data_IF_072799840397
#
_entry.id   IF_072799840397
#
_cell.length_a   1.000
_cell.length_b   1.000
_cell.length_c   1.000
_cell.angle_alpha   90.00
_cell.angle_beta   90.00
_cell.angle_gamma   90.00
#
_symmetry.space_group_name_H-M   'P 1'
#
loop_
_entity.id
_entity.type
_entity.pdbx_description
1 polymer ?
#
# COMPACT_ATOMS: atom_id res chain seq x y z
N UNK A 1 21.44 26.35 30.19
CA UNK A 1 21.89 25.72 29.11
C UNK A 1 21.55 23.84 29.77
N UNK A 2 22.00 23.67 31.04
CA UNK A 2 21.27 22.59 31.40
C UNK A 2 19.51 22.18 31.27
N UNK A 3 18.89 23.33 32.00
CA UNK A 3 17.72 23.37 31.90
C UNK A 3 16.98 23.58 30.59
N UNK A 4 17.91 24.24 29.73
CA UNK A 4 17.25 24.73 28.45
C UNK A 4 17.52 23.75 27.52
N UNK A 5 18.43 22.72 27.57
CA UNK A 5 18.38 21.40 26.45
C UNK A 5 17.50 20.68 27.40
N UNK A 6 17.85 20.45 28.54
CA UNK A 6 16.80 19.32 29.33
C UNK A 6 14.97 19.65 28.57
N UNK A 7 14.65 20.93 28.36
CA UNK A 7 13.13 21.39 28.38
C UNK A 7 13.13 21.08 26.62
N UNK A 8 14.09 21.12 25.70
CA UNK A 8 13.75 20.76 24.56
C UNK A 8 13.91 19.13 24.09
N UNK A 9 14.67 18.52 25.07
CA UNK A 9 14.08 17.10 24.90
C UNK A 9 13.10 16.25 25.55
N UNK A 10 12.54 16.88 26.48
CA UNK A 10 11.37 16.15 27.40
C UNK A 10 10.15 16.99 26.15
N UNK A 11 10.38 17.87 25.43
CA UNK A 11 9.24 18.06 24.57
C UNK A 11 8.94 17.58 23.23
N UNK A 12 10.50 17.09 23.07
CA UNK A 12 10.62 16.35 21.68
C UNK A 12 10.30 14.55 21.84
N UNK A 13 10.89 14.45 23.12
CA UNK A 13 10.21 12.73 23.35
C UNK A 13 8.80 12.56 23.08
N UNK A 14 7.64 13.46 23.48
CA UNK A 14 6.31 13.05 23.27
C UNK A 14 5.96 12.64 22.40
N UNK A 15 6.57 13.94 21.00
CA UNK A 15 6.26 13.85 19.70
C UNK A 15 6.53 12.10 18.98
N UNK A 16 8.08 11.99 19.23
CA UNK A 16 8.68 10.70 18.67
C UNK A 16 7.64 9.56 19.28
N UNK A 17 7.26 9.52 20.72
CA UNK A 17 6.24 8.28 20.97
C UNK A 17 5.06 8.36 20.29
N UNK A 18 4.47 9.52 19.73
CA UNK A 18 3.04 9.56 19.39
C UNK A 18 3.19 9.22 17.82
N UNK A 19 4.90 9.47 17.18
CA UNK A 19 5.01 8.48 15.80
C UNK A 19 4.87 7.41 15.84
N UNK A 20 5.79 6.78 17.41
CA UNK A 20 5.96 5.72 17.56
C UNK A 20 4.73 4.64 17.28
N UNK A 21 3.73 5.21 18.46
CA UNK A 21 2.39 4.69 18.13
C UNK A 21 1.85 4.49 17.08
N UNK A 22 1.80 5.77 16.51
CA UNK A 22 0.53 5.97 15.18
C UNK A 22 1.87 4.77 14.11
N UNK A 23 3.08 4.93 14.19
CA UNK A 23 3.67 3.89 12.89
C UNK A 23 3.18 2.79 13.35
N UNK A 24 2.76 2.19 14.45
CA UNK A 24 2.87 0.65 14.99
C UNK A 24 1.63 0.52 14.06
N UNK A 25 0.29 1.13 14.35
CA UNK A 25 -0.84 0.90 13.57
C UNK A 25 -1.03 1.31 12.41
N UNK A 26 -0.37 1.98 11.71
CA UNK A 26 -0.30 2.08 10.20
C UNK A 26 0.31 0.92 9.73
N UNK A 27 1.48 0.46 10.29
CA UNK A 27 2.37 -1.01 9.45
C UNK A 27 1.66 -2.12 9.99
N UNK A 28 0.79 -2.15 11.03
CA UNK A 28 0.30 -3.19 11.20
C UNK A 28 -1.33 -3.45 9.91
N UNK A 29 -1.66 -2.43 9.62
CA UNK A 29 -3.24 -2.04 8.87
C UNK A 29 -2.32 -2.69 7.47
N UNK A 30 -0.84 -1.91 7.01
CA UNK A 30 -0.66 -2.60 6.19
C UNK A 30 -0.21 -3.81 5.66
N UNK A 31 0.41 -4.66 6.48
CA UNK A 31 0.26 -6.02 6.66
C UNK A 31 -0.46 -6.61 6.36
N UNK A 32 -1.78 -6.30 7.04
CA UNK A 32 -3.28 -6.96 7.06
C UNK A 32 -3.56 -6.20 5.82
N UNK A 33 -3.37 -5.54 4.87
CA UNK A 33 -3.69 -5.25 3.25
C UNK A 33 -2.52 -6.07 2.45
N UNK A 34 -1.97 -6.07 2.64
CA UNK A 34 -0.64 -7.21 1.93
C UNK A 34 -0.46 -8.75 1.97
N UNK A 35 -1.21 -9.58 3.51
CA UNK A 35 -1.67 -10.53 3.52
C UNK A 35 -3.29 -10.85 2.41
N UNK A 36 -3.83 -9.30 2.64
CA UNK A 36 -5.22 -9.71 1.84
C UNK A 36 -4.85 -10.08 0.01
N UNK A 37 -3.76 -9.35 -0.31
CA UNK A 37 -3.65 -8.92 -1.71
C UNK A 37 -2.81 -10.60 -1.76
N UNK A 38 -2.23 -11.23 -1.06
CA UNK A 38 -1.60 -12.54 -1.31
C UNK A 38 -2.63 -13.37 -1.33
N UNK A 39 -3.13 -13.62 -0.91
CA UNK A 39 -4.39 -14.24 -0.60
C UNK A 39 -5.13 -14.53 -1.85
N UNK A 40 -5.90 -13.20 -2.37
CA UNK A 40 -6.35 -12.91 -3.85
C UNK A 40 -5.76 -13.56 -4.73
N UNK A 41 -4.34 -12.89 -5.32
CA UNK A 41 -3.44 -13.48 -6.00
C UNK A 41 -3.25 -14.37 -5.72
N UNK A 42 -2.83 -15.57 -4.87
CA UNK A 42 -3.12 -16.82 -4.67
C UNK A 42 -4.30 -17.51 -5.58
N UNK A 43 -5.62 -16.76 -5.14
CA UNK A 43 -7.04 -17.57 -5.01
C UNK A 43 -6.58 -17.60 -6.63
N UNK A 44 -7.19 -16.03 -7.42
CA UNK A 44 -6.59 -15.95 -9.11
C UNK A 44 -5.83 -16.83 -9.73
N UNK A 45 -4.66 -17.15 -9.10
CA UNK A 45 -3.83 -18.30 -9.83
C UNK A 45 -4.04 -19.85 -9.26
N UNK A 46 -5.30 -20.12 -8.68
CA UNK A 46 -5.75 -21.43 -8.36
C UNK A 46 -6.64 -21.14 -9.28
N UNK A 47 -7.48 -20.14 -9.75
CA UNK A 47 -8.71 -20.17 -10.69
C UNK A 47 -8.15 -20.35 -11.84
N UNK A 48 -7.07 -19.59 -12.41
CA UNK A 48 -6.50 -19.09 -13.52
C UNK A 48 -5.62 -20.32 -14.00
N UNK A 49 -4.97 -20.86 -12.81
CA UNK A 49 -3.75 -21.87 -13.09
C UNK A 49 -4.29 -23.32 -13.07
N UNK A 50 -5.68 -23.92 -13.37
CA UNK A 50 -6.69 -24.56 -13.89
C UNK A 50 -7.14 -24.21 -15.27
N UNK A 51 -6.83 -23.18 -15.97
CA UNK A 51 -7.51 -22.75 -17.13
C UNK A 51 -6.17 -22.44 -18.27
N UNK A 52 -5.65 -23.63 -18.44
CA UNK A 52 -3.89 -23.34 -18.92
C UNK A 52 -3.97 -22.10 -20.02
N UNK A 53 -2.67 -21.29 -20.19
CA UNK A 53 -2.94 -20.46 -21.32
C UNK A 53 -3.12 -20.53 -22.41
N UNK A 54 -2.65 -22.25 -22.91
CA UNK A 54 -3.27 -22.51 -24.32
C UNK A 54 -4.62 -22.15 -24.13
N UNK A 55 -5.40 -23.23 -23.55
CA UNK A 55 -6.45 -22.77 -23.04
C UNK A 55 -7.61 -21.62 -23.06
N UNK A 56 -6.69 -20.30 -22.63
CA UNK A 56 -7.03 -18.96 -22.56
C UNK A 56 -7.01 -18.14 -24.46
N UNK A 57 -6.10 -18.62 -24.78
CA UNK A 57 -5.31 -18.39 -26.14
C UNK A 57 -6.90 -19.20 -27.07
N UNK A 58 -6.83 -20.64 -26.98
CA UNK A 58 -7.85 -21.34 -27.71
C UNK A 58 -9.24 -20.57 -27.22
N UNK A 59 -9.45 -20.28 -26.24
CA UNK A 59 -11.21 -19.54 -25.88
C UNK A 59 -10.98 -18.02 -26.91
N UNK A 60 -9.69 -17.19 -26.51
CA UNK A 60 -9.31 -16.01 -27.45
C UNK A 60 -10.17 -16.12 -29.05
N UNK A 61 -9.19 -17.34 -29.34
CA UNK A 61 -9.30 -17.40 -30.86
C UNK A 61 -10.55 -17.63 -31.27
N UNK A 62 -11.23 -18.76 -30.49
CA UNK A 62 -12.72 -19.23 -30.84
C UNK A 62 -13.85 -17.97 -30.47
N UNK A 63 -13.57 -17.06 -29.58
CA UNK A 63 -14.52 -15.80 -29.73
C UNK A 63 -14.05 -14.74 -30.61
N UNK A 64 -12.68 -14.45 -31.36
CA UNK A 64 -12.71 -13.78 -31.67
C UNK A 64 -13.01 -14.07 -33.56
N UNK A 65 -12.48 -15.40 -33.42
CA UNK A 65 -13.16 -16.08 -35.16
C UNK A 65 -14.79 -16.77 -34.86
N UNK A 66 -15.85 -15.97 -34.08
CA UNK A 66 -17.08 -16.99 -33.97
C UNK A 66 -17.82 -16.98 -35.29
N UNK A 67 -17.36 -16.24 -35.78
CA UNK A 67 -18.69 -16.36 -37.29
C UNK A 67 -17.96 -16.60 -38.48
N UNK A 68 -16.97 -17.29 -38.12
CA UNK A 68 -16.02 -18.11 -39.48
C UNK A 68 -15.70 -19.53 -38.85
N UNK A 69 -16.65 -19.61 -37.97
CA UNK A 69 -16.97 -21.29 -37.53
C UNK A 69 -17.86 -22.37 -37.74
N UNK A 70 -17.28 -23.25 -38.33
CA UNK A 70 -18.53 -24.81 -38.34
C UNK A 70 -19.83 -24.52 -37.21
N UNK A 71 -20.36 -24.75 -37.85
CA UNK A 71 -21.98 -24.84 -36.80
C UNK A 71 -21.73 -25.74 -35.53
N UNK A 72 -21.00 -26.80 -35.51
CA UNK A 72 -20.92 -27.92 -34.55
C UNK A 72 -20.45 -27.43 -33.73
N UNK A 73 -19.01 -26.27 -34.04
CA UNK A 73 -18.16 -25.91 -33.11
C UNK A 73 -18.21 -24.80 -32.43
N UNK A 74 -19.37 -23.70 -33.28
CA UNK A 74 -20.33 -22.59 -32.48
C UNK A 74 -20.71 -23.40 -31.46
N UNK A 75 -21.79 -24.49 -31.28
CA UNK A 75 -22.14 -24.92 -30.36
C UNK A 75 -21.90 -25.49 -29.38
N UNK A 76 -20.57 -26.04 -29.87
CA UNK A 76 -19.46 -26.61 -28.98
C UNK A 76 -18.58 -25.51 -27.84
N UNK A 77 -18.79 -24.52 -28.45
CA UNK A 77 -18.07 -23.31 -28.02
C UNK A 77 -19.25 -22.40 -27.07
N UNK A 78 -20.68 -22.83 -27.48
CA UNK A 78 -21.65 -21.82 -26.59
C UNK A 78 -21.66 -23.02 -25.59
N UNK A 79 -21.42 -23.62 -25.40
CA UNK A 79 -22.34 -25.27 -24.32
C UNK A 79 -20.71 -24.76 -23.29
N UNK A 80 -19.68 -25.10 -23.72
CA UNK A 80 -18.10 -24.70 -22.96
C UNK A 80 -18.45 -23.42 -21.93
N UNK A 81 -18.83 -22.19 -23.03
CA UNK A 81 -18.89 -21.19 -22.47
C UNK A 81 -19.87 -21.05 -21.46
N UNK A 82 -21.45 -21.62 -21.39
CA UNK A 82 -22.66 -21.85 -20.39
C UNK A 82 -21.58 -22.24 -18.94
N UNK A 83 -20.98 -23.88 -19.85
CA UNK A 83 -20.56 -24.50 -18.42
C UNK A 83 -19.41 -23.65 -17.34
N UNK A 84 -18.53 -22.32 -18.08
CA UNK A 84 -17.85 -21.80 -17.49
C UNK A 84 -17.65 -20.39 -17.20
N UNK A 85 -19.01 -20.30 -17.65
CA UNK A 85 -19.03 -18.58 -17.48
C UNK A 85 -19.23 -18.20 -15.83
N UNK A 86 -19.70 -19.12 -14.81
CA UNK A 86 -19.47 -18.89 -13.54
C UNK A 86 -17.88 -18.91 -13.41
N UNK A 87 -16.62 -19.69 -13.54
CA UNK A 87 -15.75 -19.38 -13.40
C UNK A 87 -15.30 -17.96 -13.47
N UNK A 88 -15.91 -17.53 -15.33
CA UNK A 88 -15.22 -16.18 -15.40
C UNK A 88 -15.56 -15.15 -15.13
N UNK A 89 -16.75 -15.36 -13.95
CA UNK A 89 -17.76 -14.28 -13.11
C UNK A 89 -16.62 -13.90 -11.97
N UNK A 90 -16.70 -15.73 -11.42
CA UNK A 90 -15.49 -15.73 -10.41
C UNK A 90 -14.11 -14.92 -10.20
N UNK A 91 -13.87 -15.47 -11.29
CA UNK A 91 -12.16 -14.57 -12.06
C UNK A 91 -12.17 -13.14 -12.18
N UNK A 92 -13.37 -12.08 -12.76
CA UNK A 92 -13.56 -10.84 -12.50
C UNK A 92 -14.40 -10.64 -11.23
N UNK A 93 -15.01 -11.17 -10.33
CA UNK A 93 -15.18 -10.31 -8.92
C UNK A 93 -13.31 -10.50 -8.12
N UNK A 94 -13.31 -11.70 -8.58
CA UNK A 94 -11.83 -11.39 -8.01
C UNK A 94 -10.72 -10.53 -8.06
N UNK A 95 -10.75 -10.38 -9.15
CA UNK A 95 -9.96 -9.50 -10.04
C UNK A 95 -10.22 -8.10 -9.82
N UNK A 96 -11.49 -7.85 -9.68
CA UNK A 96 -11.94 -6.48 -9.00
C UNK A 96 -11.91 -6.29 -7.57
N UNK A 97 -12.34 -7.60 -6.86
CA UNK A 97 -11.52 -7.02 -5.02
C UNK A 97 -9.97 -7.34 -5.28
N UNK A 98 -9.16 -7.90 -6.24
CA UNK A 98 -7.67 -7.34 -5.80
C UNK A 98 -7.02 -6.13 -6.39
N UNK A 99 -8.10 -5.69 -7.21
CA UNK A 99 -7.82 -4.21 -7.44
C UNK A 99 -7.91 -3.12 -6.48
N UNK A 100 -9.48 -3.53 -5.70
CA UNK A 100 -9.48 -2.44 -4.67
C UNK A 100 -8.45 -2.92 -3.27
N UNK A 101 -7.96 -3.86 -3.06
CA UNK A 101 -7.04 -4.39 -2.07
C UNK A 101 -5.60 -3.59 -2.56
N UNK A 102 -5.53 -3.48 -3.79
CA UNK A 102 -3.69 -2.77 -3.85
C UNK A 102 -4.21 -1.42 -4.18
N UNK A 103 -5.38 -1.41 -4.25
CA UNK A 103 -6.12 0.21 -3.97
C UNK A 103 -5.65 1.47 -2.54
N UNK A 104 -6.41 -0.02 -1.63
CA UNK A 104 -5.89 0.09 -0.36
C UNK A 104 -5.12 0.01 0.28
N UNK A 105 -4.13 -0.58 0.15
CA UNK A 105 -2.39 -0.97 0.10
C UNK A 105 -1.68 0.59 -0.03
N UNK A 106 -2.02 0.97 -0.93
CA UNK A 106 -1.24 2.14 -1.39
C UNK A 106 -1.45 3.51 -0.76
N UNK A 107 -3.12 3.20 -0.68
CA UNK A 107 -3.21 4.50 0.36
C UNK A 107 -3.09 4.01 2.05
N UNK A 108 -2.77 2.86 2.46
CA UNK A 108 -1.98 3.03 3.65
C UNK A 108 -0.31 3.25 3.60
N UNK A 109 0.04 3.02 2.43
CA UNK A 109 1.40 3.36 2.43
C UNK A 109 1.63 4.91 2.45
N UNK A 110 0.68 5.95 1.83
CA UNK A 110 0.43 7.12 1.58
C UNK A 110 0.33 7.68 2.91
N UNK A 111 -0.45 7.07 3.65
CA UNK A 111 -0.99 7.69 5.07
C UNK A 111 0.53 7.62 5.43
N UNK A 112 1.48 6.64 6.14
CA UNK A 112 2.88 6.11 6.35
C UNK A 112 3.81 7.12 6.32
N UNK A 113 3.80 7.59 4.78
CA UNK A 113 4.43 8.24 4.62
C UNK A 113 3.99 10.18 5.09
N UNK A 114 3.06 10.33 4.80
CA UNK A 114 2.17 11.66 5.52
C UNK A 114 2.62 11.55 6.69
N UNK A 115 2.32 10.85 7.28
CA UNK A 115 2.60 10.38 8.97
C UNK A 115 4.10 11.10 9.41
N UNK A 116 5.09 10.11 8.50
CA UNK A 116 6.72 10.73 8.88
C UNK A 116 6.61 12.07 8.25
N UNK A 117 6.52 12.28 6.89
CA UNK A 117 6.51 14.21 6.78
C UNK A 117 5.67 15.25 7.75
N UNK A 118 4.27 14.86 8.43
CA UNK A 118 4.24 15.59 9.50
C UNK A 118 5.56 15.74 10.85
N UNK A 119 5.53 14.42 11.08
CA UNK A 119 5.93 14.57 12.30
C UNK A 119 7.37 14.79 12.14
N UNK A 120 8.07 14.82 11.01
CA UNK A 120 9.74 15.73 10.33
C UNK A 120 9.85 16.84 10.60
N UNK A 121 8.45 17.50 10.35
CA UNK A 121 8.28 18.78 9.91
C UNK A 121 7.79 19.81 11.39
N UNK A 122 7.37 18.74 11.79
CA UNK A 122 6.80 19.35 13.82
C UNK A 122 8.08 19.25 14.26
N UNK A 123 9.53 18.23 14.02
CA UNK A 123 10.42 18.18 14.59
C UNK A 123 11.69 19.15 14.18
N UNK A 124 11.68 19.55 13.59
CA UNK A 124 12.38 20.57 12.50
C UNK A 124 12.17 21.98 12.80
N UNK A 125 10.87 22.09 12.96
CA UNK A 125 10.23 23.47 13.46
C UNK A 125 10.29 23.91 15.28
N UNK A 126 10.31 22.54 15.57
CA UNK A 126 10.67 22.85 17.37
C UNK A 126 12.19 22.80 17.46
N UNK A 127 13.03 22.49 16.77
CA UNK A 127 14.47 22.63 16.63
C UNK A 127 15.01 24.15 16.02
N UNK A 128 14.32 24.44 14.79
CA UNK A 128 14.65 25.95 14.64
C UNK A 128 14.28 27.43 15.79
N UNK A 129 12.80 26.83 16.54
CA UNK A 129 12.71 27.57 17.28
C UNK A 129 13.64 27.54 18.60
N UNK A 130 14.36 26.41 18.81
CA UNK A 130 15.15 26.17 20.17
C UNK A 130 16.46 26.70 19.63
N UNK A 131 17.16 26.46 18.39
CA UNK A 131 17.95 27.24 18.12
C UNK A 131 18.59 28.59 18.01
N UNK A 132 16.94 29.30 17.53
CA UNK A 132 16.87 30.96 17.64
C UNK A 132 16.58 30.95 19.10
N UNK A 133 16.20 30.88 19.70
CA UNK A 133 16.27 30.78 21.76
C UNK A 133 17.24 30.73 22.19
N UNK A 134 18.32 29.84 21.29
CA UNK A 134 19.67 29.86 22.11
C UNK A 134 20.35 31.43 21.70
N UNK A 135 20.33 31.19 20.16
CA UNK A 135 20.92 32.53 19.50
C UNK A 135 20.58 34.09 20.04
N UNK A 136 19.49 34.38 20.35
CA UNK A 136 19.31 35.36 21.31
C UNK A 136 19.31 35.81 22.46
N UNK A 137 19.44 34.52 23.39
CA UNK A 137 19.96 33.94 24.67
C UNK A 137 21.67 34.41 24.47
N UNK A 138 22.37 33.54 23.86
CA UNK A 138 23.80 33.34 24.13
C UNK A 138 24.51 33.79 22.90
N UNK A 139 24.00 34.50 21.68
CA UNK A 139 24.99 35.37 20.73
C UNK A 139 25.22 34.51 19.40
N UNK A 140 25.39 33.09 20.02
CA UNK A 140 26.12 32.00 18.94
C UNK A 140 25.44 30.55 19.03
N UNK A 141 25.27 29.92 17.88
CA UNK A 141 24.58 28.54 17.32
C UNK A 141 25.57 27.65 18.61
N UNK A 142 24.71 27.32 19.11
CA UNK A 142 25.43 25.47 19.53
C UNK A 142 25.48 24.23 18.75
N UNK A 143 26.59 23.63 18.68
CA UNK A 143 26.56 22.73 16.97
C UNK A 143 26.46 21.53 17.99
N UNK A 144 25.74 21.20 18.52
CA UNK A 144 25.43 19.99 19.62
C UNK A 144 23.83 19.48 19.39
N UNK A 145 23.41 19.51 18.28
CA UNK A 145 22.30 18.97 18.12
C UNK A 145 22.15 17.40 17.44
N UNK A 146 22.01 16.56 17.56
CA UNK A 146 21.78 15.04 17.05
C UNK A 146 20.94 15.26 15.92
N UNK A 147 21.16 14.04 14.86
CA UNK A 147 20.52 14.23 13.71
C UNK A 147 19.24 13.52 14.10
N UNK A 148 18.43 14.10 13.00
CA UNK A 148 16.61 13.67 13.09
C UNK A 148 16.83 12.17 12.93
N UNK A 149 15.79 11.67 13.72
CA UNK A 149 15.50 9.87 13.66
C UNK A 149 15.27 9.86 11.93
N UNK A 150 16.28 8.79 11.82
CA UNK A 150 16.20 7.94 10.21
C UNK A 150 15.02 6.91 10.25
#
# INVERSE_FOLDING_TARGET
MKGTIKAYWDARKPIEDEYRQRKAVDDAAFQQKTQKVERLSQEIQTVSGSISQATMEFIRFFIENKRELPPELQEYVQQWQKENIGSFTRVAKLRDELVESLKDQHDASSQATRLYEETMSKLWLMTQNFEAKIVAVEGKPTSSFPPLPL
#
